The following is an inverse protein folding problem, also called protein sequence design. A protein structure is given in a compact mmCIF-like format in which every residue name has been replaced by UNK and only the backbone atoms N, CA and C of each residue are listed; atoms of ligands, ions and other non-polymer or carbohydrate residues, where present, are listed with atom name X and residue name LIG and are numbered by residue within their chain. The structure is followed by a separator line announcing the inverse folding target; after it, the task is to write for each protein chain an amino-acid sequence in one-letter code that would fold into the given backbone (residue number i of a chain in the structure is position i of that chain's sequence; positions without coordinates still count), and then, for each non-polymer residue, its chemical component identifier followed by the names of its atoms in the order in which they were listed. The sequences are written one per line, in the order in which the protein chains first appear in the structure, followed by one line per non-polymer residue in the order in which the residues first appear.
data_IF_311818501756
#
_entry.id   IF_311818501756
#
_cell.length_a   1.000
_cell.length_b   1.000
_cell.length_c   1.000
_cell.angle_alpha   90.00
_cell.angle_beta   90.00
_cell.angle_gamma   90.00
#
_symmetry.space_group_name_H-M   'P 1'
#
loop_
_entity.id
_entity.type
_entity.pdbx_description
1 polymer ?
#
# COMPACT_ATOMS: atom_id res chain seq x y z
N UNK A 1 24.95 -15.58 3.92
CA UNK A 1 23.99 -15.58 3.79
C UNK A 1 22.76 -15.65 5.04
N UNK A 2 21.92 -14.29 4.79
CA UNK A 2 20.46 -14.27 6.16
C UNK A 2 19.56 -14.60 5.29
N UNK A 3 18.62 -15.39 5.87
CA UNK A 3 17.16 -16.25 5.69
C UNK A 3 16.37 -15.13 5.75
N UNK A 4 16.05 -14.23 5.97
CA UNK A 4 15.89 -12.75 5.64
C UNK A 4 16.15 -12.31 3.73
N UNK A 5 17.11 -12.83 3.61
CA UNK A 5 17.40 -12.31 2.01
C UNK A 5 16.94 -13.35 1.29
N UNK A 6 15.95 -14.12 2.08
CA UNK A 6 15.51 -15.65 0.77
C UNK A 6 13.94 -15.07 0.27
N UNK A 7 13.36 -15.86 -0.49
CA UNK A 7 11.65 -15.59 -0.51
C UNK A 7 11.00 -16.55 0.27
N UNK A 8 9.65 -16.20 0.35
CA UNK A 8 8.77 -16.73 1.72
C UNK A 8 8.68 -18.20 1.56
N UNK A 9 9.14 -18.82 0.58
CA UNK A 9 8.74 -20.17 0.25
C UNK A 9 10.37 -21.00 0.92
N UNK A 10 11.45 -20.35 0.06
CA UNK A 10 12.95 -20.66 0.77
C UNK A 10 12.77 -20.74 1.80
N UNK A 11 12.23 -19.58 2.82
CA UNK A 11 12.06 -19.44 4.51
C UNK A 11 11.53 -20.73 4.86
N UNK A 12 10.41 -20.92 4.26
CA UNK A 12 9.19 -21.73 4.81
C UNK A 12 10.10 -23.24 4.77
N UNK A 13 10.96 -23.96 3.37
CA UNK A 13 11.38 -24.69 3.13
C UNK A 13 12.79 -25.13 4.57
N UNK A 14 13.18 -23.55 4.83
CA UNK A 14 13.90 -23.88 5.93
C UNK A 14 13.60 -24.19 7.09
N UNK A 15 12.44 -23.93 7.75
CA UNK A 15 11.63 -23.96 8.83
C UNK A 15 11.72 -25.42 8.86
N UNK A 16 10.67 -25.90 7.68
CA UNK A 16 10.45 -27.83 7.50
C UNK A 16 11.99 -28.51 7.99
N UNK A 17 12.78 -27.99 7.48
CA UNK A 17 14.44 -28.67 7.78
C UNK A 17 14.87 -28.52 8.57
N UNK A 18 14.60 -27.52 9.41
CA UNK A 18 15.13 -27.28 10.79
C UNK A 18 16.48 -26.79 11.23
N UNK A 19 16.40 -25.68 10.00
CA UNK A 19 17.86 -25.02 9.88
C UNK A 19 17.67 -23.49 10.26
N UNK A 20 16.23 -23.01 10.67
CA UNK A 20 16.33 -21.80 11.19
C UNK A 20 14.99 -21.81 12.14
N UNK A 21 14.91 -21.05 12.88
CA UNK A 21 13.01 -21.15 13.57
C UNK A 21 12.60 -19.71 13.88
N UNK A 22 11.62 -19.57 13.90
CA UNK A 22 10.58 -18.04 13.84
C UNK A 22 11.46 -17.16 14.91
N UNK A 23 11.71 -17.70 16.15
CA UNK A 23 12.48 -16.65 17.07
C UNK A 23 13.84 -16.31 15.95
N UNK A 24 14.83 -17.03 15.97
CA UNK A 24 15.57 -16.67 15.05
C UNK A 24 15.97 -15.47 14.43
N UNK A 25 14.79 -15.90 12.85
CA UNK A 25 14.25 -15.07 12.02
C UNK A 25 13.71 -13.66 12.39
N UNK A 26 12.83 -13.41 13.10
CA UNK A 26 12.25 -12.14 14.19
C UNK A 26 13.57 -11.77 14.97
N UNK A 27 14.17 -12.37 15.52
CA UNK A 27 14.93 -11.71 16.42
C UNK A 27 16.10 -10.68 15.24
N UNK A 28 16.73 -11.69 13.85
CA UNK A 28 17.25 -10.68 13.00
C UNK A 28 16.51 -9.66 12.44
N UNK A 29 15.54 -10.02 12.05
CA UNK A 29 14.03 -8.59 11.67
C UNK A 29 14.13 -7.81 12.37
N UNK A 30 13.90 -7.67 13.93
CA UNK A 30 14.33 -6.80 14.61
C UNK A 30 15.46 -6.11 14.92
N UNK A 31 16.52 -6.96 14.67
CA UNK A 31 17.92 -6.20 14.86
C UNK A 31 18.20 -5.24 13.43
N UNK A 32 18.10 -5.44 12.12
CA UNK A 32 17.79 -5.21 11.18
C UNK A 32 16.68 -4.00 11.35
N UNK A 33 15.66 -3.64 11.98
CA UNK A 33 14.71 -2.56 11.79
C UNK A 33 15.26 -1.62 13.01
N UNK A 34 15.88 -2.24 13.91
CA UNK A 34 16.66 -1.13 14.89
C UNK A 34 17.99 -0.64 14.55
N UNK A 35 18.42 -1.14 13.64
CA UNK A 35 19.85 -0.54 12.74
C UNK A 35 19.58 0.47 11.40
N UNK A 36 17.88 0.38 11.01
CA UNK A 36 17.39 1.12 10.13
C UNK A 36 17.90 2.60 10.25
N UNK A 37 18.16 3.55 9.55
CA UNK A 37 18.88 5.30 9.15
C UNK A 37 17.93 5.47 8.28
N UNK A 38 16.79 4.70 7.51
CA UNK A 38 16.17 5.85 7.17
C UNK A 38 14.90 5.43 6.97
N UNK A 39 14.35 5.70 8.12
CA UNK A 39 13.30 6.31 8.79
C UNK A 39 12.16 5.43 8.65
N UNK A 40 12.13 4.14 8.55
CA UNK A 40 11.05 3.36 7.95
C UNK A 40 9.95 2.78 8.76
N UNK A 41 10.03 3.00 10.29
CA UNK A 41 9.48 2.26 10.90
C UNK A 41 8.82 3.99 11.88
N UNK A 42 7.30 3.69 12.22
CA UNK A 42 6.60 4.50 13.53
C UNK A 42 6.57 3.78 14.97
N UNK A 43 6.85 2.52 14.75
CA UNK A 43 6.65 1.07 16.03
C UNK A 43 7.40 0.12 15.45
N UNK A 44 8.59 -0.37 16.47
CA UNK A 44 8.87 -1.53 16.40
C UNK A 44 8.74 -2.36 17.69
N UNK A 45 7.71 -3.82 17.74
CA UNK A 45 6.77 -4.18 18.55
C UNK A 45 8.35 -5.75 18.68
N UNK A 46 8.81 -5.29 19.01
CA UNK A 46 10.14 -6.11 19.62
C UNK A 46 9.59 -7.47 20.90
N UNK A 47 9.00 -6.48 21.35
CA UNK A 47 8.43 -7.70 22.74
C UNK A 47 7.33 -8.53 22.32
N UNK A 48 6.19 -8.12 21.44
CA UNK A 48 5.04 -8.58 21.46
C UNK A 48 5.72 -9.53 20.08
N UNK A 49 6.82 -9.46 18.90
CA UNK A 49 7.28 -10.22 17.75
C UNK A 49 8.09 -11.38 18.56
N UNK A 50 8.98 -11.01 19.86
CA UNK A 50 9.48 -11.93 20.29
C UNK A 50 9.08 -12.92 21.14
N UNK A 51 7.90 -12.47 21.84
CA UNK A 51 6.87 -13.09 22.28
C UNK A 51 5.66 -14.06 21.74
N UNK A 52 5.26 -13.29 20.59
CA UNK A 52 4.72 -14.36 19.28
C UNK A 52 5.68 -15.56 19.12
N UNK A 53 6.89 -15.13 18.83
CA UNK A 53 7.78 -16.04 17.85
C UNK A 53 8.51 -17.43 18.74
N UNK A 54 8.48 -16.96 20.48
CA UNK A 54 8.75 -18.32 20.72
C UNK A 54 7.70 -19.27 21.36
N UNK A 55 6.03 -18.73 21.30
CA UNK A 55 4.83 -19.30 21.59
C UNK A 55 4.82 -20.29 19.87
N UNK A 56 5.57 -20.52 19.03
CA UNK A 56 5.44 -20.77 17.63
C UNK A 56 6.07 -22.51 18.14
N UNK A 57 5.53 -23.36 17.88
CA UNK A 57 5.79 -24.43 17.39
C UNK A 57 6.70 -25.47 16.23
N UNK A 58 6.71 -26.58 16.35
CA UNK A 58 6.78 -26.80 14.65
C UNK A 58 6.02 -26.37 13.66
N UNK A 59 7.19 -26.07 12.22
CA UNK A 59 6.29 -26.03 11.25
C UNK A 59 5.08 -26.74 10.54
N UNK A 60 4.07 -25.62 10.83
CA UNK A 60 2.82 -26.27 9.86
C UNK A 60 3.14 -26.54 8.48
N UNK A 61 3.79 -27.61 7.35
CA UNK A 61 3.87 -27.89 6.13
C UNK A 61 3.14 -26.75 5.28
N UNK A 62 1.73 -27.17 5.03
CA UNK A 62 1.14 -26.26 4.43
C UNK A 62 0.37 -24.60 4.52
N UNK A 63 1.46 -24.35 5.86
CA UNK A 63 1.18 -22.66 5.94
C UNK A 63 2.62 -22.12 5.58
N UNK A 64 2.52 -21.69 4.40
CA UNK A 64 4.13 -20.44 3.95
C UNK A 64 4.23 -19.27 4.77
N UNK A 65 3.35 -18.82 5.24
CA UNK A 65 3.32 -17.87 5.85
C UNK A 65 3.81 -17.64 7.47
N UNK A 66 3.99 -19.42 7.99
CA UNK A 66 4.41 -19.53 9.38
C UNK A 66 5.24 -19.26 9.74
N UNK A 67 5.54 -18.35 11.18
CA UNK A 67 6.70 -17.19 11.32
C UNK A 67 7.06 -16.25 10.68
N UNK A 68 6.91 -16.18 9.32
CA UNK A 68 7.39 -14.94 8.51
C UNK A 68 7.34 -13.42 9.62
N UNK A 69 8.09 -13.17 9.29
CA UNK A 69 8.03 -11.58 10.04
C UNK A 69 7.59 -10.62 9.10
N UNK A 70 7.16 -9.70 9.12
CA UNK A 70 6.14 -8.93 8.44
C UNK A 70 5.82 -7.93 9.50
N UNK A 71 5.59 -6.37 8.01
CA UNK A 71 5.42 -5.00 9.19
C UNK A 71 4.36 -4.68 8.44
N UNK A 72 3.33 -3.65 8.95
CA UNK A 72 1.84 -2.88 8.18
C UNK A 72 2.14 -1.63 8.29
N UNK A 73 2.16 -1.11 7.26
CA UNK A 73 1.83 0.30 7.05
C UNK A 73 0.94 0.78 8.55
N UNK A 74 1.26 2.18 8.85
CA UNK A 74 0.93 2.62 10.39
C UNK A 74 -0.44 3.44 10.04
N UNK A 75 -1.50 3.00 8.98
CA UNK A 75 -2.60 2.99 8.68
C UNK A 75 -3.51 2.04 8.92
N UNK A 76 -2.58 0.67 9.55
CA UNK A 76 -3.85 -0.26 9.82
C UNK A 76 -3.65 -0.39 11.14
N UNK A 77 -5.01 -0.79 11.60
CA UNK A 77 -5.52 -0.93 13.37
C UNK A 77 -4.76 -2.16 13.20
N UNK A 78 -3.64 -2.09 14.13
CA UNK A 78 -3.28 -2.81 15.07
C UNK A 78 -3.87 -3.05 16.65
N UNK A 79 -4.59 -4.21 17.16
CA UNK A 79 -4.78 -4.50 18.53
C UNK A 79 -4.10 -4.07 19.18
N UNK A 80 -4.01 -3.24 20.49
CA UNK A 80 -3.11 -3.00 21.82
C UNK A 80 -1.62 -2.51 20.86
N UNK A 81 -1.51 -2.28 19.82
CA UNK A 81 -0.07 -1.65 19.35
C UNK A 81 -0.56 -0.46 18.70
N UNK A 82 0.30 0.52 19.10
CA UNK A 82 0.04 2.61 18.33
C UNK A 82 -0.36 2.37 16.68
N UNK A 83 -1.22 3.03 16.81
CA UNK A 83 -1.71 3.41 14.60
C UNK A 83 -1.72 4.83 14.80
N UNK A 84 -0.79 5.45 14.47
CA UNK A 84 -1.06 7.06 14.06
C UNK A 84 -0.88 7.76 12.63
N UNK A 85 -1.08 6.70 11.56
CA UNK A 85 -1.48 6.96 10.17
C UNK A 85 -0.61 8.18 9.75
N UNK A 86 0.84 7.92 10.62
CA UNK A 86 1.95 9.11 10.90
C UNK A 86 2.06 10.38 11.06
N UNK A 87 0.78 10.68 11.83
CA UNK A 87 -0.01 12.46 11.95
C UNK A 87 0.32 12.50 13.37
N UNK A 88 -0.16 13.64 13.47
CA UNK A 88 0.39 14.21 14.83
C UNK A 88 -1.32 14.41 15.30
N UNK A 89 -1.99 13.96 14.48
CA UNK A 89 -3.85 14.51 15.24
C UNK A 89 -3.87 12.82 15.89
N UNK A 90 -3.21 11.98 15.62
CA UNK A 90 -3.57 10.46 15.95
C UNK A 90 -2.15 10.04 16.90
N UNK A 91 -1.81 10.67 17.25
CA UNK A 91 -0.52 10.63 18.32
C UNK A 91 -1.63 9.76 19.90
N UNK A 92 -0.70 8.54 20.32
CA UNK A 92 -1.31 7.98 21.07
C UNK A 92 -2.57 7.04 20.80
N UNK A 93 -2.68 7.08 19.64
CA UNK A 93 -3.81 6.28 19.55
C UNK A 93 -3.56 4.83 19.40
N UNK A 94 -4.33 4.15 20.36
CA UNK A 94 -3.76 2.64 20.65
C UNK A 94 -5.39 1.79 20.21
N UNK A 95 -5.52 1.02 18.67
CA UNK A 95 -6.87 0.73 18.65
C UNK A 95 -6.66 -0.59 19.08
N UNK A 96 -8.56 -0.67 19.22
CA UNK A 96 -9.33 -1.64 20.18
C UNK A 96 -9.46 -3.16 19.70
N UNK A 97 -8.97 -3.26 18.07
CA UNK A 97 -9.10 -4.36 17.46
C UNK A 97 -8.03 -4.58 15.90
N UNK A 98 -7.86 -5.61 15.57
CA UNK A 98 -7.09 -5.53 14.79
C UNK A 98 -7.83 -5.52 13.22
N UNK A 99 -7.23 -4.74 11.91
CA UNK A 99 -8.01 -4.74 10.66
C UNK A 99 -7.57 -6.20 9.96
N UNK A 100 -8.55 -6.15 9.47
CA UNK A 100 -9.19 -7.74 9.24
C UNK A 100 -7.60 -8.78 8.24
N UNK A 101 -7.05 -7.67 8.01
CA UNK A 101 -5.44 -8.31 7.21
C UNK A 101 -4.79 -8.97 7.59
N UNK A 102 -4.46 -7.65 9.21
CA UNK A 102 -3.63 -8.02 9.96
C UNK A 102 -4.52 -9.25 10.69
N UNK A 103 -5.45 -9.36 11.44
CA UNK A 103 -6.20 -10.60 12.21
C UNK A 103 -6.03 -12.21 10.75
N UNK A 104 -5.70 -11.96 9.37
CA UNK A 104 -5.65 -13.14 8.38
C UNK A 104 -4.09 -13.68 8.59
N UNK A 105 -2.96 -12.74 8.44
CA UNK A 105 -1.61 -12.98 8.71
C UNK A 105 -1.31 -13.33 10.27
N UNK A 106 -1.94 -12.78 11.03
CA UNK A 106 -2.06 -13.77 12.37
C UNK A 106 -2.45 -14.79 12.53
N UNK A 107 -3.74 -15.15 11.61
CA UNK A 107 -4.30 -16.56 11.73
C UNK A 107 -3.24 -17.58 10.74
N UNK A 108 -2.77 -17.28 10.16
CA UNK A 108 -1.72 -17.77 9.54
C UNK A 108 0.12 -17.77 9.91
N UNK A 109 0.03 -17.33 11.24
CA UNK A 109 1.35 -17.73 12.29
C UNK A 109 2.44 -16.62 11.49
N UNK A 110 1.99 -15.56 10.57
CA UNK A 110 2.81 -14.51 10.34
C UNK A 110 3.07 -13.34 11.48
N UNK A 111 4.66 -12.93 11.98
CA UNK A 111 4.42 -12.26 13.28
C UNK A 111 4.71 -10.94 12.91
N UNK A 112 3.71 -9.98 12.96
CA UNK A 112 4.44 -8.62 13.07
C UNK A 112 5.48 -7.98 14.00
N UNK A 113 6.15 -7.12 13.48
CA UNK A 113 7.55 -7.17 14.02
C UNK A 113 7.64 -5.03 13.85
N UNK A 114 6.76 -4.54 13.63
CA UNK A 114 6.35 -3.64 13.38
C UNK A 114 5.26 -2.56 12.69
N UNK A 115 5.04 -1.55 12.74
CA UNK A 115 3.95 -0.41 12.09
C UNK A 115 5.50 0.85 11.04
N UNK A 116 5.07 1.04 9.64
CA UNK A 116 5.76 1.45 8.95
C UNK A 116 5.10 2.80 8.89
N UNK A 117 6.82 3.68 8.68
CA UNK A 117 6.16 5.32 8.05
C UNK A 117 5.83 5.05 6.79
N UNK A 118 4.34 6.60 6.43
CA UNK A 118 3.63 6.89 5.47
C UNK A 118 3.87 8.47 5.39
N UNK A 119 3.36 8.88 3.96
CA UNK A 119 3.10 10.16 4.32
C UNK A 119 1.63 10.34 5.07
N UNK A 120 1.44 11.12 5.40
CA UNK A 120 0.76 12.06 6.87
C UNK A 120 -1.12 11.04 6.20
N UNK A 121 -1.71 10.40 6.73
CA UNK A 121 -2.81 9.67 6.30
C UNK A 121 -2.97 9.74 5.12
N UNK A 122 -2.13 8.81 4.91
CA UNK A 122 -1.82 8.39 3.23
C UNK A 122 -1.89 9.65 1.95
N UNK A 123 -2.04 10.55 2.73
CA UNK A 123 -1.71 11.45 1.39
C UNK A 123 -0.80 12.15 1.53
N UNK A 124 -0.04 11.96 0.11
CA UNK A 124 1.36 12.44 -0.49
C UNK A 124 1.81 12.01 -1.66
N UNK A 125 2.30 11.27 -1.96
CA UNK A 125 3.32 10.72 -2.88
C UNK A 125 4.84 10.40 -2.88
N UNK A 126 5.71 10.89 -2.00
CA UNK A 126 7.25 11.33 -1.62
C UNK A 126 7.72 10.54 -0.58
N UNK A 127 7.11 10.15 0.44
CA UNK A 127 7.59 10.06 1.69
C UNK A 127 8.18 10.85 2.54
N UNK A 128 7.39 12.01 2.31
CA UNK A 128 8.27 13.40 2.98
C UNK A 128 7.33 13.72 4.22
N UNK A 129 6.09 13.69 4.36
CA UNK A 129 5.20 13.76 5.15
C UNK A 129 5.23 13.60 6.36
N UNK A 130 5.75 12.05 6.56
CA UNK A 130 5.34 11.23 7.96
C UNK A 130 5.52 12.27 9.12
N UNK A 131 5.44 12.32 10.29
CA UNK A 131 5.11 12.91 11.58
C UNK A 131 6.49 12.96 12.15
N UNK A 132 7.46 11.64 12.00
CA UNK A 132 9.05 11.19 12.77
C UNK A 132 9.69 11.48 11.39
N UNK A 133 9.09 12.39 10.13
CA UNK A 133 10.20 12.66 9.47
C UNK A 133 10.35 12.21 7.57
N UNK A 134 10.96 12.24 6.89
CA UNK A 134 11.28 11.86 5.61
C UNK A 134 11.84 10.65 5.47
N UNK A 135 11.41 9.51 5.08
CA UNK A 135 11.58 7.98 4.75
C UNK A 135 12.50 7.97 3.52
N UNK A 136 13.49 7.80 3.55
CA UNK A 136 14.71 7.63 2.67
C UNK A 136 14.70 6.01 1.60
N UNK A 137 15.37 6.16 0.16
CA UNK A 137 15.46 4.83 -0.06
C UNK A 137 16.56 4.29 -0.05
N UNK A 138 16.41 3.33 0.46
CA UNK A 138 18.09 2.11 1.27
C UNK A 138 18.74 2.00 -0.25
N UNK A 139 18.36 2.08 -1.19
CA UNK A 139 19.29 2.10 -2.55
C UNK A 139 20.55 3.09 -2.59
N UNK A 140 20.13 4.05 -2.10
CA UNK A 140 20.92 5.85 -1.86
C UNK A 140 21.07 5.71 -0.28
N UNK A 141 22.53 5.26 0.05
CA UNK A 141 22.94 5.82 1.27
C UNK A 141 23.43 7.28 1.41
N UNK A 142 23.60 8.23 1.01
CA UNK A 142 23.51 9.46 1.01
C UNK A 142 22.18 10.44 1.29
N UNK A 143 21.01 9.74 1.24
CA UNK A 143 19.85 9.71 1.58
C UNK A 143 18.83 10.84 0.96
N UNK A 144 19.31 11.20 -0.45
CA UNK A 144 18.87 12.09 -1.43
C UNK A 144 17.81 11.44 -2.13
N UNK A 145 17.76 10.79 -2.52
CA UNK A 145 16.48 9.74 -3.72
C UNK A 145 15.14 9.34 -2.64
N UNK A 146 14.44 9.87 -2.91
CA UNK A 146 12.80 9.70 -2.51
C UNK A 146 13.09 8.42 -3.04
N UNK A 147 12.10 7.88 -2.37
CA UNK A 147 11.59 6.09 -1.83
C UNK A 147 9.86 6.08 -2.70
N UNK A 148 9.76 7.76 -2.97
CA UNK A 148 8.05 7.38 -2.61
C UNK A 148 6.90 7.55 -1.82
N UNK A 149 5.91 7.48 -2.09
CA UNK A 149 4.47 7.44 -0.96
C UNK A 149 3.44 6.94 -1.82
N UNK A 150 2.39 6.96 -0.77
CA UNK A 150 2.57 6.85 0.56
C UNK A 150 2.96 6.02 1.39
N UNK A 151 3.06 4.56 0.58
CA UNK A 151 3.64 3.34 1.34
C UNK A 151 5.28 3.40 1.76
N UNK A 152 5.77 4.59 2.16
CA UNK A 152 7.26 4.65 2.12
C UNK A 152 8.29 4.06 3.02
N UNK A 153 7.68 3.62 4.33
CA UNK A 153 8.35 3.03 5.71
C UNK A 153 8.16 0.97 4.95
N UNK A 154 7.04 0.54 4.32
CA UNK A 154 6.26 -0.27 3.57
C UNK A 154 7.57 -1.15 2.72
N UNK A 155 7.66 0.13 1.91
CA UNK A 155 8.53 0.27 0.74
C UNK A 155 10.30 -0.34 1.23
N UNK A 156 10.24 0.80 1.84
CA UNK A 156 11.65 0.43 2.72
C UNK A 156 12.45 -0.67 3.32
N UNK A 157 11.58 -0.71 4.08
CA UNK A 157 11.74 -1.84 5.25
C UNK A 157 12.07 -3.61 4.32
N UNK A 158 10.78 -3.69 3.01
CA UNK A 158 11.33 -4.86 2.00
C UNK A 158 12.53 -5.07 1.50
N UNK A 159 12.92 -3.49 0.51
CA UNK A 159 13.86 -3.54 -0.35
C UNK A 159 14.99 -3.39 0.55
N UNK A 160 15.36 -2.59 1.95
CA UNK A 160 16.63 -3.28 2.88
C UNK A 160 16.64 -4.48 3.45
N UNK A 161 15.90 -5.26 2.82
CA UNK A 161 15.58 -7.05 3.70
C UNK A 161 15.69 -6.78 5.00
N UNK A 162 14.95 -6.07 5.71
CA UNK A 162 13.75 -6.29 7.21
C UNK A 162 13.10 -7.60 7.31
N UNK A 163 12.41 -7.28 6.39
CA UNK A 163 10.94 -8.38 6.35
C UNK A 163 11.69 -8.51 4.39
N UNK A 164 10.74 -10.15 4.49
CA UNK A 164 10.26 -10.48 3.07
C UNK A 164 8.63 -10.13 2.36
N UNK A 165 7.91 -9.34 3.76
CA UNK A 165 6.45 -8.98 3.63
C UNK A 165 6.19 -8.11 4.11
N UNK A 166 5.61 -7.10 3.49
CA UNK A 166 4.74 -5.46 3.86
C UNK A 166 3.82 -5.54 3.63
N UNK A 167 2.47 -4.95 4.91
CA UNK A 167 1.23 -4.49 3.86
C UNK A 167 1.38 -2.97 3.94
N UNK A 168 1.18 -2.49 2.74
CA UNK A 168 0.43 -1.31 1.81
C UNK A 168 -0.76 -0.53 1.85
N UNK A 169 -1.07 0.36 1.66
CA UNK A 169 -2.17 1.12 1.48
C UNK A 169 -2.09 2.02 -0.46
N UNK A 170 -2.77 1.79 -1.39
CA UNK A 170 -2.70 2.54 -2.64
C UNK A 170 -4.24 3.17 -2.91
N UNK A 171 -4.18 4.16 -3.33
CA UNK A 171 -5.39 4.89 -3.71
C UNK A 171 -5.30 5.48 -4.88
N UNK A 172 -3.73 6.49 -5.29
CA UNK A 172 -3.41 6.37 -6.36
C UNK A 172 -2.33 5.78 -7.59
N UNK A 173 -1.28 5.60 -6.08
CA UNK A 173 -0.31 4.97 -6.39
C UNK A 173 0.34 4.49 -4.87
N UNK A 174 0.15 4.41 -3.99
CA UNK A 174 0.86 4.45 -2.98
C UNK A 174 1.22 2.78 -2.50
N UNK A 175 1.17 2.05 -3.36
CA UNK A 175 2.03 1.18 -3.33
C UNK A 175 2.79 0.39 -4.69
N UNK A 176 2.05 1.36 -5.98
CA UNK A 176 3.11 1.03 -7.21
C UNK A 176 4.07 1.66 -7.14
N UNK A 177 3.82 2.77 -6.99
CA UNK A 177 5.21 3.81 -7.00
C UNK A 177 6.44 3.77 -6.20
N UNK A 178 6.35 3.35 -4.51
CA UNK A 178 7.06 3.06 -4.07
C UNK A 178 7.92 1.94 -4.40
N UNK A 179 6.79 0.93 -4.70
CA UNK A 179 7.21 -0.72 -5.49
C UNK A 179 8.63 -0.37 -6.50
N UNK A 180 8.21 0.95 -7.38
CA UNK A 180 9.11 1.09 -8.59
C UNK A 180 10.10 1.58 -8.28
N UNK A 181 10.23 2.49 -7.27
CA UNK A 181 11.65 2.83 -6.64
C UNK A 181 12.29 2.72 -5.92
N UNK A 182 11.82 1.52 -5.27
CA UNK A 182 12.60 0.37 -4.57
C UNK A 182 12.78 -1.05 -5.26
N UNK A 183 12.22 -1.34 -6.50
CA UNK A 183 12.95 -2.60 -7.05
C UNK A 183 12.19 -3.66 -6.65
N UNK A 184 10.96 -3.09 -6.35
CA UNK A 184 9.70 -4.55 -5.64
C UNK A 184 9.08 -5.12 -6.18
N UNK A 185 8.24 -5.98 -6.29
CA UNK A 185 7.04 -6.24 -6.44
C UNK A 185 5.79 -5.77 -5.55
N UNK A 186 5.22 -4.82 -6.05
CA UNK A 186 4.15 -4.25 -5.67
C UNK A 186 2.67 -4.47 -6.03
N UNK A 187 2.06 -5.39 -4.83
CA UNK A 187 0.34 -5.45 -5.36
C UNK A 187 -0.08 -4.79 -4.84
N UNK A 188 -1.29 -4.17 -6.28
CA UNK A 188 -2.45 -3.21 -5.81
C UNK A 188 -3.71 -4.09 -6.46
N UNK A 189 -4.38 -5.20 -5.52
CA UNK A 189 -5.76 -5.86 -6.23
C UNK A 189 -6.43 -5.03 -6.53
N UNK A 190 -7.86 -5.73 -7.44
CA UNK A 190 -9.09 -5.10 -7.70
C UNK A 190 -9.71 -4.67 -6.77
N UNK A 191 -10.04 -3.76 -6.57
CA UNK A 191 -11.56 -2.87 -5.37
C UNK A 191 -12.14 -3.59 -5.27
N UNK A 192 -11.85 -4.34 -3.48
CA UNK A 192 -12.94 -5.08 -2.80
C UNK A 192 -12.35 -6.41 -2.85
N UNK A 193 -11.41 -6.97 -3.73
CA UNK A 193 -10.27 -8.41 -3.07
C UNK A 193 -9.77 -8.60 -1.85
N UNK A 194 -9.31 -7.33 -1.36
CA UNK A 194 -8.65 -7.31 0.41
C UNK A 194 -9.67 -6.35 1.38
N UNK A 195 -10.09 -6.94 1.88
CA UNK A 195 -10.57 -6.11 2.72
C UNK A 195 -10.08 -4.94 3.63
N UNK A 196 -10.82 -3.90 3.19
CA UNK A 196 -10.55 -2.52 4.00
C UNK A 196 -10.97 -2.24 5.86
N UNK A 197 -11.33 -2.95 6.33
CA UNK A 197 -12.29 -3.32 7.61
C UNK A 197 -10.61 -3.01 8.44
N UNK A 198 -10.59 -1.98 9.50
CA UNK A 198 -9.43 -1.68 10.57
C UNK A 198 -8.52 -0.84 9.42
N UNK A 199 -8.22 -0.48 8.20
CA UNK A 199 -8.11 0.63 7.48
C UNK A 199 -8.30 2.27 7.72
N UNK A 200 -7.27 2.95 7.96
CA UNK A 200 -7.77 4.07 8.16
C UNK A 200 -7.84 4.72 7.27
N UNK A 201 -9.30 5.14 6.29
CA UNK A 201 -9.55 5.45 5.30
C UNK A 201 -9.03 7.03 4.74
N UNK A 202 -8.51 6.95 3.78
CA UNK A 202 -8.28 8.26 2.73
C UNK A 202 -9.58 8.41 1.82
N UNK A 203 -10.25 7.34 0.55
CA UNK A 203 -11.01 7.76 -0.26
C UNK A 203 -11.03 6.37 -0.27
N UNK A 204 -12.44 6.21 0.16
CA UNK A 204 -13.14 4.98 0.14
C UNK A 204 -13.43 3.74 -1.33
N UNK A 205 -13.48 4.62 -1.85
CA UNK A 205 -14.12 4.35 -3.39
C UNK A 205 -12.70 4.46 -4.32
N UNK A 206 -11.70 4.49 -4.08
CA UNK A 206 -10.49 4.34 -4.61
C UNK A 206 -9.38 3.86 -3.62
N UNK A 207 -9.39 4.06 -1.88
CA UNK A 207 -8.34 3.12 -1.54
C UNK A 207 -8.41 1.40 -1.50
N UNK A 208 -7.33 0.61 -1.52
CA UNK A 208 -6.61 -0.32 -1.29
C UNK A 208 -6.11 -1.16 -1.07
N UNK A 209 -6.53 -2.08 -0.05
CA UNK A 209 -5.46 -2.94 0.53
C UNK A 209 -4.21 -3.51 -0.66
N UNK A 210 -2.91 -3.08 -0.27
CA UNK A 210 -1.83 -3.70 -1.10
C UNK A 210 -0.77 -4.36 -0.38
N UNK A 211 0.71 -4.32 -0.49
CA UNK A 211 1.43 -5.06 0.07
C UNK A 211 2.52 -4.91 -0.80
N UNK A 212 3.84 -5.40 -0.26
CA UNK A 212 5.03 -5.48 -1.04
C UNK A 212 5.85 -6.42 -0.93
N UNK A 213 6.49 -7.57 -1.73
CA UNK A 213 7.52 -8.41 -1.72
C UNK A 213 8.91 -8.41 -2.85
N UNK A 214 9.55 -9.87 -2.45
CA UNK A 214 10.62 -9.22 -3.59
C UNK A 214 10.11 -9.95 -4.86
N UNK A 215 9.36 -11.13 -4.77
CA UNK A 215 8.75 -11.94 -5.81
C UNK A 215 7.50 -11.94 -5.97
N UNK A 216 7.65 -12.61 -7.72
CA UNK A 216 6.53 -12.82 -7.79
C UNK A 216 5.53 -13.57 -7.14
N UNK A 217 6.41 -15.17 -6.81
CA UNK A 217 5.66 -16.14 -6.17
C UNK A 217 4.82 -16.10 -4.54
N UNK A 218 6.09 -14.53 -3.83
CA UNK A 218 5.55 -14.39 -2.84
C UNK A 218 3.86 -13.67 -2.62
N UNK A 219 4.49 -12.77 -3.82
CA UNK A 219 3.14 -12.38 -4.26
C UNK A 219 1.88 -12.39 -4.06
N UNK A 220 1.90 -13.91 -4.72
CA UNK A 220 0.51 -14.78 -5.33
C UNK A 220 0.38 -15.21 -3.84
N UNK A 221 1.31 -16.20 -2.88
CA UNK A 221 1.34 -16.45 -1.78
C UNK A 221 0.64 -15.70 -0.35
N UNK A 222 0.52 -14.21 -0.89
CA UNK A 222 0.26 -13.35 0.19
C UNK A 222 -1.12 -12.75 -0.53
N UNK A 223 -0.94 -12.55 -1.63
CA UNK A 223 -2.80 -12.48 -1.97
C UNK A 223 -3.66 -13.14 -1.93
N UNK A 224 -3.00 -14.33 -1.61
CA UNK A 224 -4.39 -15.80 -1.52
C UNK A 224 -5.08 -15.56 -0.32
N UNK A 225 -3.79 -15.36 1.14
CA UNK A 225 -3.74 -15.38 2.26
C UNK A 225 -4.57 -14.12 2.87
N UNK A 226 -4.62 -12.95 2.16
CA UNK A 226 -5.31 -11.45 2.15
C UNK A 226 -6.14 -11.27 1.94
N UNK A 227 -6.80 -11.58 0.54
CA UNK A 227 -8.01 -11.86 -0.57
C UNK A 227 -9.28 -12.31 -0.22
N UNK A 228 -10.20 -12.61 -0.28
CA UNK A 228 -11.52 -12.76 0.10
C UNK A 228 -12.41 -11.69 0.92
N UNK A 229 -13.89 -12.81 0.71
CA UNK A 229 -15.07 -11.89 1.82
C UNK A 229 -14.58 -11.74 2.90
N UNK A 230 -14.93 -10.50 3.43
CA UNK A 230 -14.98 -10.26 4.94
C UNK A 230 -16.67 -9.72 5.29
N UNK A 231 -17.16 -10.06 6.05
CA UNK A 231 -18.52 -9.37 6.43
C UNK A 231 -18.26 -8.17 7.52
N UNK A 232 -16.98 -7.64 7.42
CA UNK A 232 -17.17 -6.05 8.31
C UNK A 232 -16.62 -5.60 7.57
N UNK A 233 -16.69 -5.42 5.97
CA UNK A 233 -16.52 -5.02 4.73
C UNK A 233 -17.65 -4.87 4.18
N UNK A 234 -18.56 -4.34 3.79
CA UNK A 234 -19.53 -4.30 2.44
C UNK A 234 -19.30 -4.12 1.24
N UNK A 235 -17.91 -3.79 0.83
CA UNK A 235 -17.75 -3.55 -0.57
C UNK A 235 -16.52 -4.37 -0.54
N UNK A 236 -16.27 -5.70 0.21
CA UNK A 236 -15.32 -6.93 0.05
C UNK A 236 -16.14 -7.37 -1.19
N UNK A 237 -15.54 -8.32 -1.78
CA UNK A 237 -15.81 -8.90 -2.57
C UNK A 237 -16.31 -10.33 -2.67
N UNK A 238 -17.56 -10.98 -3.39
CA UNK A 238 -18.25 -11.90 -3.20
C UNK A 238 -17.76 -12.84 -4.02
N UNK A 239 -16.47 -12.59 -4.75
CA UNK A 239 -15.53 -13.47 -5.97
C UNK A 239 -14.65 -14.13 -5.07
N UNK A 240 -14.79 -16.02 -5.27
CA UNK A 240 -13.78 -17.00 -4.28
C UNK A 240 -12.48 -16.21 -4.63
N UNK A 241 -11.58 -16.71 -3.57
CA UNK A 241 -10.46 -17.07 -3.90
C UNK A 241 -10.25 -18.30 -4.71
N UNK A 242 -9.41 -17.58 -5.87
CA UNK A 242 -8.20 -18.83 -6.79
C UNK A 242 -7.01 -18.94 -6.12
N UNK A 243 -6.10 -20.03 -6.54
CA UNK A 243 -5.37 -20.09 -5.69
C UNK A 243 -4.15 -19.67 -6.71
N UNK A 244 -3.84 -18.32 -7.02
CA UNK A 244 -2.99 -17.73 -8.05
C UNK A 244 -1.42 -18.04 -7.80
N UNK A 245 -1.15 -18.93 -6.80
CA UNK A 245 0.40 -19.28 -7.09
C UNK A 245 0.06 -20.71 -7.64
N UNK A 246 -0.76 -21.21 -7.92
CA UNK A 246 -1.10 -22.34 -9.10
C UNK A 246 -1.20 -22.06 -10.51
N UNK A 247 -1.71 -20.85 -10.43
CA UNK A 247 -1.59 -19.65 -11.90
C UNK A 247 -0.53 -19.35 -12.53
N UNK A 248 0.32 -19.90 -11.65
CA UNK A 248 1.73 -19.41 -11.96
C UNK A 248 2.80 -19.93 -12.72
N UNK A 249 2.46 -21.27 -12.92
CA UNK A 249 2.85 -22.28 -14.14
C UNK A 249 2.26 -22.14 -15.69
N UNK A 250 0.90 -21.18 -15.44
CA UNK A 250 0.70 -21.26 -16.87
C UNK A 250 1.45 -20.09 -17.95
N UNK A 251 2.05 -20.77 -19.37
CA UNK A 251 2.36 -20.23 -19.96
C UNK A 251 1.62 -18.90 -20.59
N UNK A 252 2.02 -17.82 -20.37
CA UNK A 252 1.50 -16.05 -21.08
C UNK A 252 1.98 -16.49 -22.43
N UNK A 253 2.58 -17.07 -23.58
CA UNK A 253 2.27 -17.20 -24.69
C UNK A 253 0.77 -16.88 -25.49
N UNK A 254 0.55 -16.46 -25.87
CA UNK A 254 -0.23 -15.70 -26.77
C UNK A 254 -1.56 -14.98 -26.44
N UNK A 255 -0.98 -14.51 -25.09
CA UNK A 255 -1.60 -13.40 -24.17
C UNK A 255 -1.62 -11.72 -24.77
N UNK A 256 -2.48 -11.25 -25.56
CA UNK A 256 -2.95 -9.92 -25.39
C UNK A 256 -2.37 -8.71 -24.82
N UNK A 257 -1.72 -8.11 -25.18
CA UNK A 257 -1.07 -6.95 -24.83
C UNK A 257 -1.09 -5.81 -24.74
N UNK A 258 -2.32 -4.96 -24.68
CA UNK A 258 -2.12 -3.28 -24.98
C UNK A 258 -0.82 -2.30 -24.47
N UNK A 259 -0.37 -1.81 -25.32
CA UNK A 259 0.66 -0.51 -24.60
C UNK A 259 0.00 1.16 -25.19
N UNK A 260 -0.40 1.31 -24.13
CA UNK A 260 -0.80 3.09 -24.48
C UNK A 260 -0.01 4.23 -25.00
N UNK A 261 0.34 4.02 -26.64
CA UNK A 261 1.24 5.13 -26.69
C UNK A 261 1.31 6.15 -26.12
N UNK A 262 0.23 6.67 -26.18
CA UNK A 262 0.22 8.59 -25.77
C UNK A 262 0.96 8.22 -23.99
N UNK A 263 0.94 7.44 -23.12
CA UNK A 263 1.98 7.15 -22.13
C UNK A 263 3.40 6.70 -22.41
N UNK A 264 3.75 5.81 -23.29
CA UNK A 264 5.05 5.54 -23.72
C UNK A 264 5.67 6.61 -24.22
N UNK A 265 4.94 7.38 -24.90
CA UNK A 265 5.81 8.65 -25.71
C UNK A 265 6.02 9.45 -24.94
N UNK A 266 5.33 9.61 -23.40
CA UNK A 266 5.27 10.73 -22.83
C UNK A 266 7.45 11.22 -22.28
N UNK A 267 7.46 11.91 -22.92
CA UNK A 267 8.90 12.35 -22.42
C UNK A 267 9.29 12.71 -21.43
N UNK A 268 9.36 11.37 -20.15
CA UNK A 268 9.93 11.75 -18.75
C UNK A 268 10.91 11.61 -18.18
N UNK A 269 11.54 10.69 -18.71
CA UNK A 269 12.77 9.64 -18.49
C UNK A 269 13.40 9.26 -19.57
N UNK A 270 14.26 9.24 -20.36
CA UNK A 270 14.94 8.38 -21.94
C UNK A 270 15.06 6.72 -21.29
N UNK A 271 15.77 6.60 -20.29
CA UNK A 271 15.88 5.53 -19.40
C UNK A 271 14.83 4.50 -19.02
N UNK A 272 14.15 5.05 -18.62
CA UNK A 272 12.68 4.73 -18.63
C UNK A 272 11.93 3.96 -19.59
N UNK A 273 12.33 4.39 -20.65
CA UNK A 273 11.24 4.41 -21.84
C UNK A 273 12.28 3.10 -22.40
N UNK A 274 13.25 3.39 -22.24
CA UNK A 274 14.36 2.08 -23.08
C UNK A 274 14.05 1.09 -22.49
N UNK A 275 14.33 1.11 -20.77
CA UNK A 275 14.15 -0.75 -20.33
C UNK A 275 12.70 -1.04 -20.18
N UNK A 276 11.62 0.36 -20.55
CA UNK A 276 10.22 -0.31 -21.10
C UNK A 276 10.35 -0.83 -22.18
N UNK A 277 11.09 -0.87 -23.36
CA UNK A 277 11.26 -1.12 -24.95
C UNK A 277 11.31 -2.20 -24.56
N UNK A 278 12.94 -2.73 -24.32
CA UNK A 278 13.31 -3.96 -23.69
C UNK A 278 12.50 -4.65 -23.42
N UNK A 279 11.90 -4.81 -22.10
CA UNK A 279 10.96 -5.24 -21.55
C UNK A 279 9.72 -5.96 -22.77
N UNK A 280 9.51 -4.81 -23.82
CA UNK A 280 8.74 -5.56 -24.42
C UNK A 280 9.26 -6.31 -25.28
N UNK A 281 10.07 -5.82 -25.87
CA UNK A 281 10.82 -6.75 -26.74
C UNK A 281 11.36 -7.70 -26.21
N UNK A 282 11.28 -8.47 -24.92
CA UNK A 282 12.03 -9.35 -24.66
C UNK A 282 10.43 -10.47 -24.60
N UNK A 283 9.11 -9.41 -24.02
CA UNK A 283 8.06 -10.25 -24.11
C UNK A 283 7.50 -10.37 -25.00
N UNK A 284 7.34 -10.18 -26.10
CA UNK A 284 7.29 -10.21 -27.58
C UNK A 284 8.04 -11.16 -28.25
N UNK A 285 9.22 -11.64 -27.90
CA UNK A 285 9.86 -12.61 -28.71
C UNK A 285 9.78 -14.36 -27.53
N UNK A 286 8.94 -14.09 -26.45
CA UNK A 286 8.54 -14.87 -25.43
C UNK A 286 6.59 -15.30 -26.39
N UNK A 287 6.47 -14.61 -27.31
CA UNK A 287 5.15 -15.24 -28.00
C UNK A 287 3.71 -14.55 -27.18
N UNK A 288 4.33 -13.45 -26.67
CA UNK A 288 3.12 -12.51 -26.49
C UNK A 288 2.56 -11.75 -27.50
N UNK A 289 1.73 -11.05 -27.77
CA UNK A 289 0.89 -10.28 -28.91
C UNK A 289 0.77 -8.96 -28.62
N UNK A 290 1.94 -8.48 -28.81
CA UNK A 290 1.98 -6.91 -28.44
C UNK A 290 1.73 -5.95 -29.12
N UNK A 291 0.61 -4.85 -28.69
CA UNK A 291 0.08 -3.99 -30.02
C UNK A 291 0.33 -2.48 -28.91
N UNK A 292 -0.06 -1.76 -30.02
CA UNK A 292 0.28 -0.19 -29.47
C UNK A 292 -1.29 0.30 -29.57
N UNK A 293 -1.77 1.02 -28.56
CA UNK A 293 -3.27 1.33 -28.64
C UNK A 293 -3.03 2.89 -28.25
N UNK A 294 -4.35 3.43 -28.60
CA UNK A 294 -4.66 5.13 -28.51
C UNK A 294 -5.86 4.74 -27.11
N UNK A 295 -5.54 5.74 -26.23
CA UNK A 295 -6.52 6.10 -25.75
C UNK A 295 -6.46 8.29 -25.71
N UNK A 296 -7.62 8.35 -25.68
CA UNK A 296 -8.36 10.22 -25.18
C UNK A 296 -7.00 10.52 -24.86
N UNK A 297 -6.33 11.39 -24.87
CA UNK A 297 -5.46 12.54 -24.50
C UNK A 297 -6.35 13.25 -23.51
N UNK A 298 -7.29 14.27 -23.85
CA UNK A 298 -7.88 14.51 -22.91
C UNK A 298 -8.45 13.81 -21.60
N UNK A 299 -8.84 12.64 -21.60
CA UNK A 299 -8.83 11.73 -20.27
C UNK A 299 -7.52 11.55 -19.68
N UNK A 300 -6.80 11.08 -20.41
CA UNK A 300 -5.04 10.78 -19.80
C UNK A 300 -4.47 12.42 -18.78
N UNK A 301 -5.02 13.16 -19.60
CA UNK A 301 -5.18 14.69 -18.63
C UNK A 301 -5.75 14.85 -17.46
N UNK A 302 -7.15 14.44 -17.78
CA UNK A 302 -8.08 14.01 -16.45
C UNK A 302 -7.54 13.52 -15.46
N UNK A 303 -6.82 12.56 -15.51
CA UNK A 303 -6.74 11.73 -14.78
C UNK A 303 -6.50 12.52 -13.37
N UNK A 304 -5.62 13.03 -13.09
CA UNK A 304 -4.90 13.73 -11.72
C UNK A 304 -6.05 14.28 -11.17
N UNK A 305 -6.56 15.64 -12.11
CA UNK A 305 -7.63 16.78 -11.50
C UNK A 305 -9.10 15.80 -10.81
N UNK A 306 -9.26 14.32 -11.45
CA UNK A 306 -10.23 13.70 -11.12
C UNK A 306 -10.05 13.20 -9.77
N UNK A 307 -8.88 12.34 -9.89
CA UNK A 307 -8.27 11.37 -8.73
C UNK A 307 -8.48 12.65 -7.57
N UNK A 308 -7.87 13.91 -7.84
CA UNK A 308 -7.37 15.29 -6.35
C UNK A 308 -9.00 15.60 -6.39
N UNK A 309 -9.59 15.68 -6.80
CA UNK A 309 -11.11 15.81 -6.27
C UNK A 309 -12.02 14.87 -5.74
N UNK A 310 -11.69 14.03 -6.57
CA UNK A 310 -12.75 12.81 -5.79
C UNK A 310 -11.92 12.44 -4.36
N UNK A 311 -10.46 12.08 -4.21
CA UNK A 311 -9.94 12.06 -3.19
C UNK A 311 -10.17 13.09 -2.17
N UNK A 312 -9.90 14.39 -2.51
CA UNK A 312 -9.67 15.11 -1.80
C UNK A 312 -11.83 15.27 -0.90
N UNK A 313 -12.34 15.14 -1.74
CA UNK A 313 -13.93 15.43 -1.20
C UNK A 313 -14.05 13.95 -0.12
N UNK A 314 -13.57 12.98 -0.79
CA UNK A 314 -13.88 11.73 0.53
C UNK A 314 -13.23 12.06 1.84
N UNK A 315 -11.84 12.38 1.44
CA UNK A 315 -10.74 12.25 2.96
C UNK A 315 -11.44 13.70 3.73
N UNK A 316 -12.16 14.72 3.15
CA UNK A 316 -12.78 15.60 3.59
C UNK A 316 -13.91 15.03 4.81
N UNK A 317 -14.84 13.67 4.22
CA UNK A 317 -15.77 13.60 4.93
C UNK A 317 -15.50 12.49 6.16
N UNK A 318 -14.54 11.69 5.45
CA UNK A 318 -14.03 10.58 6.38
C UNK A 318 -12.60 10.76 7.33
N UNK A 319 -12.25 11.69 7.44
CA UNK A 319 -11.32 12.55 8.53
C UNK A 319 -11.81 13.70 9.43
N UNK A 320 -13.46 14.03 9.32
CA UNK A 320 -13.97 15.28 9.77
C UNK A 320 -14.32 14.32 11.34
N UNK A 321 -13.93 13.19 11.77
CA UNK A 321 -13.82 12.37 12.97
C UNK A 321 -12.46 12.74 13.75
N UNK A 322 -11.57 12.89 12.90
CA UNK A 322 -10.30 13.62 13.41
C UNK A 322 -10.45 14.89 14.22
N UNK A 323 -10.86 15.33 15.31
CA UNK A 323 -11.01 16.57 16.23
C UNK A 323 -10.27 16.75 17.62
N UNK A 324 -10.15 15.25 17.79
CA UNK A 324 -9.23 15.16 19.53
C UNK A 324 -9.95 14.90 20.57
N UNK A 325 -11.63 14.71 20.32
CA UNK A 325 -12.33 14.85 21.44
C UNK A 325 -12.51 13.18 21.28
N UNK A 326 -12.77 12.01 20.75
CA UNK A 326 -12.83 10.63 20.89
C UNK A 326 -11.75 10.20 21.43
N UNK A 327 -10.58 10.65 20.55
CA UNK A 327 -8.94 9.53 19.99
C UNK A 327 -8.06 10.88 19.93
N UNK A 328 -6.96 10.22 20.21
CA UNK A 328 -5.48 11.50 19.73
C UNK A 328 -5.81 12.57 20.48
N UNK A 329 -4.46 13.46 20.43
CA UNK A 329 -4.48 14.94 21.27
C UNK A 329 -5.80 15.89 21.91
N UNK A 330 -6.26 15.93 22.95
CA UNK A 330 -6.97 16.82 23.21
C UNK A 330 -6.55 17.99 23.32
N UNK A 331 -7.51 19.12 23.32
CA UNK A 331 -6.81 20.31 23.54
C UNK A 331 -8.60 20.75 23.83
N UNK A 332 -8.12 21.97 24.87
CA UNK A 332 -9.16 23.10 25.52
C UNK A 332 -9.30 24.07 25.00
N UNK A 333 -10.63 24.86 25.09
CA UNK A 333 -11.28 25.78 23.85
C UNK A 333 -11.92 26.43 24.58
N UNK A 334 -12.52 27.78 24.49
CA UNK A 334 -13.92 28.11 25.26
C UNK A 334 -15.46 27.54 25.30
N UNK A 335 -15.10 26.86 23.52
CA UNK A 335 -16.12 26.26 23.20
C UNK A 335 -15.84 24.51 22.37
N UNK A 336 -16.49 24.06 22.73
CA UNK A 336 -16.20 22.50 21.92
C UNK A 336 -15.91 22.94 20.42
N UNK A 337 -16.21 23.80 19.03
CA UNK A 337 -15.69 24.38 18.15
C UNK A 337 -14.29 24.83 17.98
N UNK A 338 -13.89 25.60 19.47
CA UNK A 338 -12.82 25.96 19.40
C UNK A 338 -11.62 24.81 19.94
N UNK A 339 -11.68 23.64 20.52
CA UNK A 339 -11.36 22.79 20.84
C UNK A 339 -10.65 21.89 19.85
N UNK A 340 -12.04 21.42 19.01
CA UNK A 340 -11.71 20.79 17.81
C UNK A 340 -10.83 21.59 16.45
N UNK A 341 -11.04 23.17 16.49
CA UNK A 341 -10.01 23.75 15.45
C UNK A 341 -8.92 23.90 15.87
N UNK A 342 -8.43 23.88 17.26
CA UNK A 342 -6.81 23.49 17.78
C UNK A 342 -6.26 22.24 17.57
N UNK A 343 -7.15 21.23 17.82
CA UNK A 343 -7.03 19.62 17.51
C UNK A 343 -6.09 19.89 16.16
N UNK A 344 -7.13 20.05 15.31
CA UNK A 344 -7.09 20.10 13.79
C UNK A 344 -6.20 21.01 13.82
N UNK A 345 -6.07 22.17 13.75
CA UNK A 345 -5.00 23.14 13.32
C UNK A 345 -3.08 22.57 13.78
N UNK A 346 -3.43 21.84 14.98
CA UNK A 346 -1.94 21.24 15.58
C UNK A 346 -1.43 20.27 14.88
N UNK A 347 -2.61 19.36 14.87
CA UNK A 347 -2.41 17.92 14.71
C UNK A 347 -2.23 17.47 13.57
N UNK A 348 -2.91 18.49 12.48
CA UNK A 348 -2.09 17.77 10.99
C UNK A 348 -1.14 19.12 10.15
N UNK A 349 -0.20 18.21 9.24
CA UNK A 349 0.57 19.36 8.30
C UNK A 349 -0.20 20.25 7.06
N UNK A 350 -0.04 21.23 6.99
CA UNK A 350 -0.14 22.29 5.63
C UNK A 350 -0.68 21.17 4.67
N UNK A 351 0.01 20.04 4.02
CA UNK A 351 -0.48 19.15 2.60
C UNK A 351 -2.09 19.12 3.13
N UNK A 352 -2.36 18.01 4.33
CA UNK A 352 -3.43 17.79 4.89
C UNK A 352 -4.80 18.74 4.87
N UNK A 353 -4.24 20.26 5.43
CA UNK A 353 -5.18 21.15 5.46
C UNK A 353 -5.51 21.63 4.27
N UNK A 354 -4.69 21.69 3.20
CA UNK A 354 -5.21 21.80 2.36
C UNK A 354 -5.77 21.12 1.44
N UNK A 355 -5.46 19.99 1.40
CA UNK A 355 -6.49 18.31 1.07
C UNK A 355 -7.61 18.59 1.02
N UNK A 356 -8.35 18.89 2.77
CA UNK A 356 -9.38 19.51 3.43
C UNK A 356 -9.92 20.27 2.87
N UNK A 357 -9.04 22.17 1.97
CA UNK A 357 -9.96 22.81 2.25
C UNK A 357 -10.75 22.63 0.34
N UNK A 358 -9.60 21.64 -0.19
CA UNK A 358 -10.19 21.56 -1.69
C UNK A 358 -11.47 20.59 -1.76
N UNK A 359 -11.38 19.63 -0.61
CA UNK A 359 -12.17 18.59 -0.68
C UNK A 359 -13.57 19.36 -0.26
N UNK A 360 -13.65 20.41 0.88
CA UNK A 360 -15.08 20.88 1.21
C UNK A 360 -14.99 22.01 0.34
N UNK A 361 -14.79 22.54 -0.55
CA UNK A 361 -14.82 23.26 -1.48
C UNK A 361 -15.63 22.66 -2.67
N UNK A 362 -15.08 21.60 -2.92
CA UNK A 362 -15.56 20.55 -4.47
C UNK A 362 -16.99 20.14 -3.48
N UNK A 363 -17.48 19.69 -2.01
CA UNK A 363 -18.60 19.53 -1.81
C UNK A 363 -19.31 20.46 -1.00
N UNK A 364 -19.28 21.97 -1.70
CA UNK A 364 -19.98 22.69 -0.91
C UNK A 364 -21.43 22.96 -2.44
N UNK A 365 -22.39 23.01 -1.92
CA UNK A 365 -23.67 23.28 -2.79
C UNK A 365 -23.78 23.70 -3.97
N UNK A 366 -22.71 24.71 -4.15
CA UNK A 366 -22.63 25.38 -5.34
C UNK A 366 -21.82 24.85 -6.51
N UNK A 367 -21.02 24.26 -5.45
CA UNK A 367 -19.74 23.74 -6.28
C UNK A 367 -20.03 22.69 -6.89
N UNK A 368 -20.75 21.34 -5.91
CA UNK A 368 -20.82 19.77 -5.98
C UNK A 368 -21.19 19.47 -7.23
N UNK A 369 -22.37 20.14 -7.91
CA UNK A 369 -22.36 19.55 -9.45
C UNK A 369 -20.68 19.68 -10.49
N UNK A 370 -20.48 20.81 -9.98
CA UNK A 370 -19.52 21.46 -11.04
C UNK A 370 -18.04 20.80 -11.14
N UNK A 371 -17.91 20.68 -9.96
CA UNK A 371 -16.28 19.42 -9.71
C UNK A 371 -16.65 18.14 -9.09
N UNK A 372 -17.35 18.07 -7.78
CA UNK A 372 -17.24 16.78 -7.61
C UNK A 372 -18.26 15.85 -8.46
N UNK A 373 -19.28 15.86 -8.89
CA UNK A 373 -20.18 15.16 -9.53
C UNK A 373 -19.51 15.06 -11.12
N UNK A 374 -19.04 16.52 -11.07
CA UNK A 374 -18.31 16.03 -12.90
C UNK A 374 -17.18 14.90 -12.68
N UNK A 375 -16.20 15.35 -11.26
CA UNK A 375 -14.91 14.12 -11.62
C UNK A 375 -15.71 12.84 -11.43
N UNK A 376 -17.21 12.34 -10.92
CA UNK A 376 -17.01 11.11 -10.77
C UNK A 376 -17.84 10.63 -12.22
N UNK A 377 -18.25 11.60 -12.77
CA UNK A 377 -18.57 11.47 -14.70
C UNK A 377 -17.32 11.03 -15.49
N UNK A 378 -16.25 12.19 -15.03
CA UNK A 378 -15.02 11.42 -15.70
C UNK A 378 -14.95 10.36 -15.38
N UNK A 379 -14.61 10.26 -14.28
CA UNK A 379 -13.93 8.84 -13.95
C UNK A 379 -14.92 7.64 -14.69
N UNK A 380 -15.92 7.48 -14.52
CA UNK A 380 -17.03 7.03 -15.63
C UNK A 380 -16.11 6.77 -16.93
N UNK A 381 -16.15 7.56 -17.44
CA UNK A 381 -15.16 8.30 -18.52
C UNK A 381 -14.34 7.31 -18.74
N UNK A 382 -13.13 7.71 -18.00
CA UNK A 382 -11.99 6.47 -17.77
C UNK A 382 -12.05 5.39 -17.52
N UNK A 383 -13.05 4.72 -16.59
CA UNK A 383 -13.47 3.39 -16.59
C UNK A 383 -13.64 2.63 -18.17
N UNK A 384 -14.50 3.03 -18.40
CA UNK A 384 -15.09 3.01 -20.25
C UNK A 384 -14.26 2.75 -21.47
N UNK A 385 -13.18 3.70 -21.20
CA UNK A 385 -11.97 3.55 -22.15
C UNK A 385 -11.41 2.49 -21.49
N UNK A 386 -10.56 2.28 -20.83
CA UNK A 386 -10.17 0.73 -20.13
C UNK A 386 -10.93 -0.31 -20.54
N UNK A 387 -11.83 -0.46 -20.53
CA UNK A 387 -12.98 -1.32 -20.65
C UNK A 387 -13.00 -1.68 -22.21
N UNK A 388 -13.04 -0.84 -23.16
CA UNK A 388 -13.32 -1.15 -24.16
C UNK A 388 -11.52 -1.63 -24.88
N UNK A 389 -10.29 -1.21 -24.09
CA UNK A 389 -8.96 -1.82 -24.30
C UNK A 389 -9.11 -3.13 -23.91
N UNK A 390 -9.42 -3.33 -23.06
CA UNK A 390 -9.65 -4.41 -22.21
C UNK A 390 -10.52 -5.40 -23.10
N UNK A 391 -11.85 -5.22 -23.72
CA UNK A 391 -12.29 -5.90 -24.16
C UNK A 391 -11.91 -6.92 -25.42
N UNK A 392 -10.64 -6.46 -25.84
CA UNK A 392 -9.77 -7.16 -27.11
C UNK A 392 -8.59 -7.17 -26.77
N UNK A 393 -8.35 -7.33 -25.25
CA UNK A 393 -6.56 -7.55 -24.48
C UNK A 393 -7.08 -8.02 -23.47
N UNK A 394 -5.63 -8.76 -23.13
CA UNK A 394 -5.58 -9.93 -21.75
C UNK A 394 -5.10 -8.69 -20.56
N UNK A 395 -4.58 -8.02 -21.17
CA UNK A 395 -3.69 -7.01 -20.31
C UNK A 395 -3.07 -5.54 -20.71
N UNK A 396 -2.99 -4.50 -20.16
CA UNK A 396 -2.58 -3.49 -20.13
C UNK A 396 -1.47 -2.97 -19.58
N UNK A 397 -0.06 -2.55 -20.34
CA UNK A 397 0.91 -2.48 -19.75
C UNK A 397 1.78 -1.15 -20.17
N UNK A 398 2.43 -0.29 -18.50
CA UNK A 398 2.74 1.05 -18.69
C UNK A 398 3.91 0.56 -18.18
N UNK A 399 4.87 1.79 -18.28
CA UNK A 399 6.09 2.30 -17.00
C UNK A 399 5.75 2.56 -16.07
N UNK A 400 5.97 2.39 -14.58
CA UNK A 400 5.44 2.78 -13.25
C UNK A 400 5.71 3.85 -13.02
#
# INVERSE_FOLDING_TARGET
MSYLDLTIREIHEAYIAKKVTPSQLVFEAIRRAKANCDNAFEYIAEVEAIDEANKLGECETENFLWGIPFVAKDNFSTKDIPTTASSNILNGFIPLFDATVIQKLKNKKAILIGKTTLDELAMGGTGTTGHLGTTFNPFDPTHKRMIGGSSCGSAASVSAGIVPLALGSDTGDSVRKPAAYSGLVGMKPTWGRISRFGVFPFAPSLDHVGFFTRSIEDTALVLEALAGRDEQDSTSSFYEVVPYHALLQKPATGLKVAIISEINNSKHCPDIIKAFDELVNRLGSQGMAIDRVHMRKDLLEAIFPIYITIASAEATSNDANLDGVKFGPSYWGKTYNDAMNLARTNGFSELIKRRFIIGSFALMQENQEKLFLRAQKGRRLLVEELHKILGSYDLILTPA
#
